data_IF_595160510918
#
_entry.id   IF_595160510918
#
_cell.length_a   1.000
_cell.length_b   1.000
_cell.length_c   1.000
_cell.angle_alpha   90.00
_cell.angle_beta   90.00
_cell.angle_gamma   90.00
#
_symmetry.space_group_name_H-M   'P 1'
#
loop_
_entity.id
_entity.type
_entity.pdbx_description
1 polymer ?
#
# COMPACT_ATOMS: atom_id res chain seq x y z
N UNK A 1 18.86 -7.14 -11.35
CA UNK A 1 17.89 -6.27 -10.92
C UNK A 1 17.45 -7.35 -9.68
N UNK A 2 17.59 -6.52 -8.75
CA UNK A 2 16.57 -7.02 -7.31
C UNK A 2 15.31 -5.99 -7.21
N UNK A 3 13.90 -6.84 -6.85
CA UNK A 3 12.90 -6.22 -6.51
C UNK A 3 12.08 -6.53 -5.87
N UNK A 4 11.29 -5.77 -4.95
CA UNK A 4 10.40 -6.11 -4.42
C UNK A 4 9.07 -6.15 -5.01
N UNK A 5 8.29 -7.39 -4.49
CA UNK A 5 6.97 -7.63 -5.62
C UNK A 5 5.45 -7.33 -4.52
N UNK A 6 4.50 -7.22 -5.20
CA UNK A 6 3.50 -6.41 -4.49
C UNK A 6 3.15 -5.22 -3.73
N UNK A 7 4.06 -3.71 -3.96
CA UNK A 7 4.29 -3.18 -3.56
C UNK A 7 3.53 -2.25 -4.94
N UNK A 8 3.32 -2.64 -5.52
CA UNK A 8 2.42 -1.44 -6.96
C UNK A 8 3.84 -0.93 -7.42
N UNK A 9 4.99 -1.26 -7.45
CA UNK A 9 6.11 -0.40 -7.65
C UNK A 9 6.25 -1.17 -9.88
N UNK A 10 5.97 -2.45 -10.01
CA UNK A 10 5.98 -3.01 -11.32
C UNK A 10 4.59 -2.80 -11.97
N UNK A 11 4.61 -2.86 -12.99
CA UNK A 11 3.24 -3.53 -13.85
C UNK A 11 2.39 -4.67 -12.79
N UNK A 12 1.31 -4.66 -12.90
CA UNK A 12 0.39 -5.33 -12.19
C UNK A 12 0.63 -6.64 -12.80
N UNK A 13 0.16 -6.65 -14.35
CA UNK A 13 0.46 -8.11 -15.28
C UNK A 13 1.35 -8.60 -15.19
N UNK A 14 2.38 -7.49 -14.91
CA UNK A 14 4.08 -8.66 -14.25
C UNK A 14 4.14 -8.99 -13.26
N UNK A 15 4.00 -8.42 -11.96
CA UNK A 15 3.72 -8.78 -11.08
C UNK A 15 2.68 -10.32 -11.07
N UNK A 16 2.27 -10.21 -11.53
CA UNK A 16 1.16 -11.56 -12.02
C UNK A 16 1.65 -12.63 -12.63
N UNK A 17 2.87 -12.18 -13.65
CA UNK A 17 3.32 -13.08 -14.69
C UNK A 17 4.44 -13.91 -13.67
N UNK A 18 5.39 -12.96 -12.89
CA UNK A 18 6.58 -13.97 -12.18
C UNK A 18 5.83 -14.53 -10.51
N UNK A 19 4.43 -14.12 -10.16
CA UNK A 19 4.34 -14.87 -9.24
C UNK A 19 3.74 -16.29 -9.39
N UNK A 20 4.35 -17.26 -8.57
CA UNK A 20 4.71 -18.72 -8.31
C UNK A 20 5.77 -19.22 -9.02
N UNK A 21 6.59 -18.67 -9.44
CA UNK A 21 8.05 -19.12 -9.96
C UNK A 21 8.85 -19.77 -9.28
N UNK A 22 9.72 -20.63 -9.74
CA UNK A 22 10.56 -21.35 -8.59
C UNK A 22 11.62 -20.98 -9.15
N UNK A 23 12.91 -21.09 -8.34
CA UNK A 23 14.13 -20.35 -8.11
C UNK A 23 14.69 -21.48 -9.65
N UNK A 24 15.36 -20.66 -10.18
CA UNK A 24 15.94 -21.38 -11.27
C UNK A 24 14.86 -21.43 -12.49
N UNK A 25 13.75 -21.26 -12.57
CA UNK A 25 12.72 -21.18 -13.29
C UNK A 25 12.71 -19.61 -14.61
N UNK A 26 12.69 -20.22 -16.02
CA UNK A 26 12.26 -19.17 -17.21
C UNK A 26 11.21 -19.44 -17.01
N UNK A 27 9.87 -18.01 -17.37
CA UNK A 27 9.32 -18.06 -17.85
C UNK A 27 8.96 -16.85 -19.05
N UNK A 28 7.96 -16.71 -19.89
CA UNK A 28 7.90 -16.20 -21.13
C UNK A 28 6.19 -15.94 -21.12
N UNK A 29 5.86 -14.59 -20.49
CA UNK A 29 4.22 -14.13 -20.46
C UNK A 29 4.29 -12.05 -21.12
N UNK A 30 3.15 -12.07 -21.91
CA UNK A 30 3.21 -10.80 -22.13
C UNK A 30 2.34 -10.07 -21.15
N UNK A 31 2.60 -9.07 -21.32
CA UNK A 31 2.31 -7.20 -20.08
C UNK A 31 1.64 -6.93 -21.50
N UNK A 32 0.81 -6.00 -20.87
CA UNK A 32 0.54 -4.70 -21.44
C UNK A 32 0.62 -3.50 -20.71
N UNK A 33 0.61 -2.55 -21.09
CA UNK A 33 0.64 -1.42 -20.65
C UNK A 33 -0.12 -0.49 -20.42
N UNK A 34 -0.36 0.43 -19.22
CA UNK A 34 -1.41 1.04 -19.25
C UNK A 34 -1.44 2.04 -20.07
N UNK A 35 -2.41 3.05 -20.67
CA UNK A 35 -3.08 3.90 -21.78
C UNK A 35 -1.88 5.08 -20.67
N UNK A 36 -1.73 5.18 -19.38
CA UNK A 36 -1.25 6.81 -18.68
C UNK A 36 0.30 6.26 -18.58
N UNK A 37 1.01 5.30 -18.80
CA UNK A 37 2.49 4.63 -18.95
C UNK A 37 2.98 6.19 -18.91
N UNK A 38 3.90 5.89 -17.88
CA UNK A 38 5.02 7.33 -18.39
C UNK A 38 5.73 7.59 -19.53
N UNK A 39 6.22 6.37 -19.75
CA UNK A 39 6.62 6.40 -21.32
C UNK A 39 5.67 6.64 -22.55
N UNK A 40 5.30 7.45 -22.99
CA UNK A 40 4.06 7.72 -24.20
C UNK A 40 4.63 6.91 -25.49
N UNK A 41 5.63 6.04 -25.73
CA UNK A 41 5.77 4.76 -26.48
C UNK A 41 5.76 3.47 -26.53
N UNK A 42 5.70 3.80 -25.10
CA UNK A 42 5.06 1.99 -24.54
C UNK A 42 3.37 1.95 -24.33
N UNK A 43 2.81 3.10 -23.64
CA UNK A 43 1.55 3.25 -23.79
C UNK A 43 0.61 2.58 -24.28
N UNK A 44 -0.30 1.58 -23.57
CA UNK A 44 -0.91 0.85 -24.81
C UNK A 44 -0.84 0.09 -25.26
N UNK A 45 0.69 -0.44 -25.22
CA UNK A 45 1.25 -1.11 -26.34
C UNK A 45 1.19 -2.63 -24.92
N UNK A 46 1.77 -3.79 -26.02
CA UNK A 46 2.29 -5.06 -25.21
C UNK A 46 3.41 -5.45 -25.66
N UNK A 47 3.92 -6.24 -24.53
CA UNK A 47 5.04 -6.55 -24.70
C UNK A 47 5.62 -7.83 -24.51
N UNK A 48 6.29 -8.79 -24.79
CA UNK A 48 6.73 -9.85 -24.36
C UNK A 48 8.10 -9.96 -23.28
N UNK A 49 8.29 -10.56 -22.37
CA UNK A 49 8.84 -10.64 -21.20
C UNK A 49 9.30 -11.91 -20.98
N UNK A 50 10.83 -12.31 -21.43
CA UNK A 50 11.51 -13.57 -20.56
C UNK A 50 12.24 -13.43 -19.42
N UNK A 51 11.57 -13.85 -18.36
CA UNK A 51 12.15 -13.48 -17.01
C UNK A 51 12.66 -15.07 -16.51
N UNK A 52 13.74 -14.88 -16.14
CA UNK A 52 14.47 -15.96 -15.07
C UNK A 52 14.85 -15.56 -13.60
N UNK A 53 14.18 -16.70 -13.00
CA UNK A 53 13.93 -16.33 -11.59
C UNK A 53 15.41 -16.95 -10.61
N UNK A 54 16.49 -15.88 -10.74
CA UNK A 54 17.93 -16.53 -10.06
C UNK A 54 17.48 -16.76 -8.72
N UNK A 55 16.72 -15.86 -7.54
CA UNK A 55 16.62 -16.16 -6.37
C UNK A 55 15.34 -15.08 -5.64
N UNK A 56 14.29 -16.05 -4.66
CA UNK A 56 13.69 -15.26 -4.10
C UNK A 56 13.57 -15.89 -2.56
N UNK A 57 13.51 -14.42 -1.97
CA UNK A 57 13.48 -14.58 -0.61
C UNK A 57 12.48 -13.75 -0.24
N UNK A 58 12.17 -13.83 0.97
CA UNK A 58 11.39 -13.58 2.49
C UNK A 58 11.88 -12.85 2.69
N UNK A 59 11.62 -11.28 3.39
CA UNK A 59 11.54 -10.68 4.13
C UNK A 59 11.39 -11.06 5.49
N UNK A 60 12.49 -11.62 6.54
CA UNK A 60 12.31 -11.24 8.33
C UNK A 60 12.40 -10.71 9.13
N UNK A 61 10.85 -10.14 9.56
CA UNK A 61 11.34 -9.75 10.67
C UNK A 61 11.10 -9.42 11.50
N UNK A 62 11.53 -8.72 12.96
CA UNK A 62 11.62 -9.57 14.44
C UNK A 62 10.54 -8.80 15.03
N UNK A 63 10.39 -6.91 14.61
CA UNK A 63 8.94 -5.88 15.37
C UNK A 63 8.25 -6.11 14.09
N UNK A 64 7.49 -5.32 14.75
CA UNK A 64 6.42 -4.01 13.75
C UNK A 64 6.97 -2.83 13.34
N UNK A 65 8.12 -2.35 14.68
CA UNK A 65 9.17 -1.37 14.32
C UNK A 65 9.57 -1.28 12.64
N UNK A 66 10.32 -2.53 13.04
CA UNK A 66 11.25 -3.29 11.91
C UNK A 66 10.25 -3.45 10.21
N UNK A 67 9.12 -3.95 10.52
CA UNK A 67 8.23 -4.09 9.44
C UNK A 67 8.16 -2.67 8.63
N UNK A 68 7.38 -1.56 8.96
CA UNK A 68 7.16 -0.01 9.18
C UNK A 68 8.61 0.72 8.47
N UNK A 69 9.45 0.32 9.33
CA UNK A 69 11.05 1.15 8.54
C UNK A 69 11.59 0.42 7.12
N UNK A 70 10.90 -1.28 7.11
CA UNK A 70 11.46 -1.50 5.45
C UNK A 70 10.51 -0.73 4.40
N UNK A 71 9.28 -0.76 4.67
CA UNK A 71 8.33 -0.33 3.93
C UNK A 71 8.99 1.07 3.47
N UNK A 72 9.18 1.95 4.27
CA UNK A 72 9.49 3.31 3.72
C UNK A 72 10.79 3.99 3.10
N UNK A 73 11.33 2.36 2.78
CA UNK A 73 12.60 2.91 1.95
C UNK A 73 12.29 2.86 0.53
N UNK A 74 11.26 2.95 -0.16
CA UNK A 74 10.77 2.95 -2.07
C UNK A 74 9.48 4.51 -1.81
N UNK A 75 9.91 6.13 -0.65
CA UNK A 75 9.48 6.46 -1.51
C UNK A 75 8.40 7.69 -1.26
N UNK A 76 7.82 7.31 -0.15
CA UNK A 76 6.45 7.96 0.37
C UNK A 76 6.32 7.65 1.95
N UNK A 77 6.79 9.31 2.36
CA UNK A 77 6.76 9.46 3.92
C UNK A 77 7.51 9.29 5.00
N UNK A 78 7.87 10.35 6.10
CA UNK A 78 9.44 10.27 6.63
C UNK A 78 8.17 9.78 8.25
N UNK A 79 7.74 8.44 8.31
CA UNK A 79 7.97 8.27 10.15
C UNK A 79 8.60 7.22 10.38
N UNK A 80 9.85 7.62 10.82
CA UNK A 80 10.65 6.80 11.30
C UNK A 80 10.02 6.79 12.97
N UNK A 81 9.63 5.22 12.74
CA UNK A 81 9.47 5.30 14.60
C UNK A 81 10.46 3.99 15.36
N UNK A 82 11.13 5.50 16.44
CA UNK A 82 12.01 4.81 17.37
C UNK A 82 11.97 3.39 18.07
N UNK A 83 10.45 3.35 18.36
CA UNK A 83 10.05 2.56 19.45
C UNK A 83 8.16 2.09 19.27
N UNK A 84 7.87 1.11 19.52
CA UNK A 84 6.46 0.43 19.71
C UNK A 84 5.46 1.57 19.81
N UNK A 85 5.99 2.14 21.36
CA UNK A 85 5.11 3.33 21.95
C UNK A 85 4.67 4.42 20.66
N UNK A 86 5.86 5.17 20.11
CA UNK A 86 5.60 5.94 19.15
C UNK A 86 4.89 6.04 18.29
N UNK A 87 4.46 4.48 17.67
CA UNK A 87 3.91 3.59 17.17
C UNK A 87 2.26 4.15 17.36
N UNK A 88 1.71 3.27 18.38
CA UNK A 88 0.88 3.05 19.32
C UNK A 88 0.41 4.21 19.19
N UNK A 89 1.37 5.81 19.77
CA UNK A 89 0.86 7.11 20.20
C UNK A 89 0.31 7.96 18.94
N UNK A 90 1.33 7.73 17.71
CA UNK A 90 0.81 7.81 16.52
C UNK A 90 -0.55 7.27 15.85
N UNK A 91 -0.79 5.99 16.12
CA UNK A 91 -1.79 5.48 15.61
C UNK A 91 -3.47 5.80 16.52
N UNK A 92 -2.93 6.48 17.31
CA UNK A 92 -3.99 6.86 18.81
C UNK A 92 -4.68 8.28 17.91
N UNK A 93 -3.39 9.00 17.92
CA UNK A 93 -3.76 10.75 17.72
C UNK A 93 -4.54 10.17 16.47
N UNK A 94 -4.22 9.73 15.40
CA UNK A 94 -4.86 9.83 14.29
C UNK A 94 -5.87 9.43 13.99
N UNK A 95 -6.27 7.66 14.39
CA UNK A 95 -7.42 7.97 14.73
C UNK A 95 -8.71 7.90 15.65
N UNK A 96 -7.90 8.69 17.07
CA UNK A 96 -8.62 9.32 18.13
C UNK A 96 -9.21 10.50 17.17
N UNK A 97 -8.63 11.49 16.64
CA UNK A 97 -9.23 12.36 16.21
C UNK A 97 -10.37 12.53 15.05
N UNK A 98 -10.42 11.43 14.33
CA UNK A 98 -11.44 11.26 13.49
C UNK A 98 -12.73 10.42 14.21
N UNK A 99 -12.55 9.43 15.45
CA UNK A 99 -13.31 9.14 15.99
C UNK A 99 -14.11 10.31 16.79
N UNK A 100 -13.16 11.06 17.57
CA UNK A 100 -13.56 12.36 18.44
C UNK A 100 -15.01 12.88 17.27
N UNK A 101 -14.52 13.26 16.09
CA UNK A 101 -15.09 14.47 14.93
C UNK A 101 -16.63 13.57 14.58
N UNK A 102 -16.08 12.51 14.26
CA UNK A 102 -17.55 11.46 13.79
C UNK A 102 -18.27 11.08 15.20
N UNK A 103 -18.06 11.32 16.45
CA UNK A 103 -18.97 11.29 17.61
C UNK A 103 -19.55 12.42 17.74
N UNK A 104 -18.85 13.64 17.69
CA UNK A 104 -19.42 14.93 17.81
C UNK A 104 -20.05 14.94 16.70
N UNK A 105 -20.00 15.24 14.91
CA UNK A 105 -20.83 15.01 14.52
C UNK A 105 -22.33 13.69 14.82
N UNK A 106 -22.09 12.95 14.80
CA UNK A 106 -23.10 12.34 15.86
C UNK A 106 -24.09 13.25 16.47
N UNK A 107 -23.47 13.66 17.64
CA UNK A 107 -23.70 13.95 18.63
C UNK A 107 -24.83 15.30 18.54
N UNK A 108 -24.16 15.89 17.51
CA UNK A 108 -24.45 17.62 16.93
C UNK A 108 -26.12 17.06 16.46
N UNK A 109 -25.74 16.15 14.83
CA UNK A 109 -26.75 16.13 14.28
C UNK A 109 -28.33 15.08 15.53
N UNK A 110 -27.75 14.53 16.21
CA UNK A 110 -28.70 13.89 17.20
C UNK A 110 -29.52 14.92 18.30
N UNK A 111 -28.66 16.19 18.34
CA UNK A 111 -29.32 17.03 19.15
C UNK A 111 -30.21 17.70 18.02
N UNK A 112 -29.52 18.09 17.04
CA UNK A 112 -30.20 19.17 15.86
C UNK A 112 -31.87 18.66 15.35
N UNK A 113 -31.75 17.22 15.49
CA UNK A 113 -33.22 16.21 15.38
C UNK A 113 -33.54 16.35 16.50
N UNK A 114 -33.29 16.30 17.78
CA UNK A 114 -33.77 16.61 19.18
C UNK A 114 -34.31 17.52 19.06
N UNK A 115 -34.09 18.73 19.07
CA UNK A 115 -34.62 20.31 19.27
C UNK A 115 -35.21 20.62 18.33
N UNK A 116 -35.51 20.18 16.52
CA UNK A 116 -36.22 20.73 15.75
C UNK A 116 -37.72 19.57 16.28
N UNK A 117 -37.68 18.64 16.92
CA UNK A 117 -39.01 17.66 17.28
C UNK A 117 -39.79 18.18 18.56
N UNK A 118 -39.80 19.48 18.75
CA UNK A 118 -39.78 19.99 20.29
C UNK A 118 -40.36 21.09 20.26
N UNK A 119 -40.24 22.09 18.54
CA UNK A 119 -40.99 23.14 18.53
C UNK A 119 -42.81 22.93 17.90
N UNK A 120 -43.59 22.54 18.34
CA UNK A 120 -44.72 22.45 18.18
C UNK A 120 -46.23 23.06 19.26
#
# INVERSE_FOLDING_TARGET
MKGVIGLGNFLPDFEKGISGMKQGEIKTFMVKFPNNYFESSLAGKSAEFTVGLVSVAKPKYNSIVEVLNDVDHNGHDHTHFDDEKSFDEYVQQYYGKETEKMIEDQWTKKRITRSDCQIR
#
